data_IF_707799043285
#
_entry.id   IF_707799043285
#
_cell.length_a   1.000
_cell.length_b   1.000
_cell.length_c   1.000
_cell.angle_alpha   90.00
_cell.angle_beta   90.00
_cell.angle_gamma   90.00
#
_symmetry.space_group_name_H-M   'P 1'
#
loop_
_entity.id
_entity.type
_entity.pdbx_description
1 polymer ?
#
# COMPACT_ATOMS: atom_id res chain seq x y z
N UNK A 1 31.76 6.05 -0.14
CA UNK A 1 31.62 7.05 1.22
C UNK A 1 31.20 6.38 2.17
N UNK A 2 31.87 6.27 3.12
CA UNK A 2 30.99 5.54 4.63
C UNK A 2 31.19 6.34 5.67
N UNK A 3 30.36 6.87 5.89
CA UNK A 3 29.51 7.67 7.19
C UNK A 3 29.28 7.29 8.70
N UNK A 4 30.36 6.79 9.40
CA UNK A 4 30.08 5.98 10.49
C UNK A 4 28.98 6.86 11.52
N UNK A 5 28.07 5.98 12.29
CA UNK A 5 27.14 5.87 13.28
C UNK A 5 27.39 5.82 14.60
N UNK A 6 27.28 6.86 15.83
CA UNK A 6 27.73 6.81 16.88
C UNK A 6 26.78 5.67 17.53
N UNK A 7 27.49 5.04 18.50
CA UNK A 7 26.61 3.81 19.35
C UNK A 7 25.71 4.39 20.28
N UNK A 8 23.90 3.67 19.24
CA UNK A 8 22.93 3.74 20.19
C UNK A 8 22.34 2.53 20.43
N UNK A 9 23.00 2.18 21.46
CA UNK A 9 22.32 0.98 22.05
C UNK A 9 21.11 0.36 22.31
N UNK A 10 20.51 -0.75 20.91
CA UNK A 10 19.31 -0.99 20.72
C UNK A 10 19.05 -1.41 19.24
N UNK A 11 19.75 -1.58 18.47
CA UNK A 11 19.99 -1.77 16.87
C UNK A 11 21.03 -2.27 16.53
N UNK A 12 21.07 -3.81 16.88
CA UNK A 12 22.58 -4.23 16.48
C UNK A 12 22.97 -4.48 15.15
N UNK A 13 22.49 -4.50 14.02
CA UNK A 13 22.54 -3.98 12.42
C UNK A 13 21.13 -3.80 12.09
N UNK A 14 21.55 -2.25 10.99
CA UNK A 14 20.81 -1.96 10.04
C UNK A 14 21.89 -2.90 8.33
N UNK A 15 21.20 -3.88 8.03
CA UNK A 15 21.57 -3.94 6.56
C UNK A 15 20.64 -2.85 5.75
N UNK A 16 21.82 -2.29 4.90
CA UNK A 16 21.54 -1.03 3.68
C UNK A 16 21.56 -1.90 2.72
N UNK A 17 20.63 -2.74 2.23
CA UNK A 17 21.22 -2.89 1.26
C UNK A 17 20.56 -2.28 0.14
N UNK A 18 21.02 -2.53 -0.99
CA UNK A 18 20.98 -1.59 -2.12
C UNK A 18 19.60 -2.01 -2.93
N UNK A 19 18.67 -1.14 -3.13
CA UNK A 19 17.01 -1.65 -3.34
C UNK A 19 17.03 -2.30 -4.86
N UNK A 20 18.18 -1.68 -5.81
CA UNK A 20 18.41 -2.46 -6.65
C UNK A 20 19.01 -3.68 -6.93
N UNK A 21 19.34 -4.73 -6.01
CA UNK A 21 19.80 -6.00 -5.55
C UNK A 21 18.69 -7.01 -5.55
N UNK A 22 17.54 -6.54 -5.49
CA UNK A 22 15.78 -7.15 -4.85
C UNK A 22 15.16 -6.97 -6.29
N UNK A 23 16.15 -7.74 -6.93
CA UNK A 23 15.03 -8.22 -7.91
C UNK A 23 14.45 -7.86 -9.33
N UNK A 24 15.00 -7.96 -10.23
CA UNK A 24 14.49 -6.66 -11.21
C UNK A 24 13.26 -6.14 -11.01
N UNK A 25 13.15 -4.54 -11.14
CA UNK A 25 12.56 -3.76 -11.44
C UNK A 25 12.35 -3.36 -13.08
N UNK A 26 12.32 -4.96 -13.57
CA UNK A 26 11.73 -4.87 -15.14
C UNK A 26 10.24 -5.32 -14.88
N UNK A 27 9.04 -4.93 -14.56
CA UNK A 27 8.33 -4.94 -14.96
C UNK A 27 8.17 -3.13 -15.40
N UNK A 28 7.60 -2.62 -16.61
CA UNK A 28 7.33 -1.12 -17.10
C UNK A 28 5.96 -0.97 -16.32
N UNK A 29 6.05 -0.76 -15.00
CA UNK A 29 4.97 -0.66 -13.87
C UNK A 29 4.62 0.76 -14.56
N UNK A 30 4.27 1.02 -15.73
CA UNK A 30 2.97 2.13 -16.79
C UNK A 30 2.15 2.96 -15.40
N UNK A 31 2.51 4.00 -14.86
CA UNK A 31 1.25 4.41 -14.09
C UNK A 31 0.12 4.93 -14.55
N UNK A 32 -0.71 4.16 -14.03
CA UNK A 32 -1.91 4.05 -14.63
C UNK A 32 -2.37 6.01 -14.77
N UNK A 33 -3.09 6.14 -16.02
CA UNK A 33 -3.44 7.51 -16.70
C UNK A 33 -4.05 8.30 -15.72
N UNK A 34 -4.77 7.82 -15.08
CA UNK A 34 -5.36 9.02 -14.06
C UNK A 34 -4.33 9.06 -13.04
N UNK A 35 -3.38 8.78 -12.62
CA UNK A 35 -2.23 9.26 -11.95
C UNK A 35 -1.30 10.73 -12.89
N UNK A 36 -1.52 10.36 -14.05
CA UNK A 36 -0.56 11.19 -14.75
C UNK A 36 -1.43 12.44 -14.99
N UNK A 37 -3.09 12.33 -15.13
CA UNK A 37 -3.85 13.48 -15.04
C UNK A 37 -4.07 14.30 -14.27
N UNK A 38 -4.06 13.10 -12.51
CA UNK A 38 -4.28 14.33 -11.34
C UNK A 38 -2.51 14.57 -10.81
N UNK A 39 -1.23 14.07 -11.83
CA UNK A 39 0.44 14.82 -11.57
C UNK A 39 0.34 15.97 -12.22
N UNK A 40 -0.34 15.95 -13.44
CA UNK A 40 -0.51 16.98 -14.33
C UNK A 40 -1.51 18.11 -13.62
N UNK A 41 -2.27 17.63 -13.57
CA UNK A 41 -3.62 18.94 -12.78
C UNK A 41 -2.41 20.03 -11.54
N UNK A 42 -1.61 18.89 -10.86
CA UNK A 42 -0.82 19.51 -9.71
C UNK A 42 -0.14 20.59 -10.26
N UNK A 43 0.77 19.90 -11.08
CA UNK A 43 1.74 20.96 -11.57
C UNK A 43 1.63 22.39 -12.37
N UNK A 44 0.53 22.16 -13.22
CA UNK A 44 0.10 22.89 -14.47
C UNK A 44 -1.50 24.05 -13.36
N UNK A 45 -1.63 23.74 -12.43
CA UNK A 45 -2.72 24.86 -12.22
C UNK A 45 -2.52 25.03 -10.61
N UNK A 46 -2.41 26.24 -10.59
CA UNK A 46 -2.32 26.88 -8.63
C UNK A 46 -3.68 27.30 -8.17
N UNK A 47 -4.57 26.39 -8.51
CA UNK A 47 -5.75 25.86 -8.04
C UNK A 47 -5.75 25.38 -6.90
N UNK A 48 -6.91 25.71 -5.90
CA UNK A 48 -6.47 24.35 -5.13
C UNK A 48 -7.47 23.11 -4.93
N UNK A 49 -6.46 21.99 -5.55
CA UNK A 49 -6.77 20.69 -5.85
C UNK A 49 -7.33 19.94 -4.80
N UNK A 50 -7.84 18.92 -4.54
CA UNK A 50 -8.76 17.86 -4.04
C UNK A 50 -6.98 16.97 -3.66
N UNK A 51 -6.62 16.46 -2.87
CA UNK A 51 -5.63 15.56 -2.47
C UNK A 51 -5.93 14.34 -3.39
N UNK A 52 -4.89 13.28 -3.53
CA UNK A 52 -4.95 12.50 -4.57
C UNK A 52 -6.38 11.94 -3.92
N UNK A 53 -7.02 11.10 -2.85
CA UNK A 53 -8.19 10.62 -2.55
C UNK A 53 -9.15 11.11 -2.88
N UNK A 54 -9.08 12.60 -2.78
CA UNK A 54 -10.67 13.41 -3.02
C UNK A 54 -10.64 13.83 -5.02
N UNK A 55 -9.47 13.82 -5.46
CA UNK A 55 -9.36 13.36 -6.71
C UNK A 55 -9.94 12.18 -7.38
N UNK A 56 -9.71 10.68 -6.96
CA UNK A 56 -9.72 9.71 -6.74
C UNK A 56 -11.59 9.22 -6.60
N UNK A 57 -12.02 10.13 -5.53
CA UNK A 57 -13.70 9.96 -5.48
C UNK A 57 -14.60 10.11 -5.96
N UNK A 58 -13.99 11.79 -6.39
CA UNK A 58 -14.82 12.46 -7.44
C UNK A 58 -14.29 11.59 -9.16
N UNK A 59 -13.27 10.86 -9.10
CA UNK A 59 -13.11 10.55 -10.79
C UNK A 59 -13.87 9.25 -10.52
N UNK A 60 -14.43 8.34 -9.44
CA UNK A 60 -14.75 7.39 -9.36
C UNK A 60 -16.07 7.11 -8.83
N UNK A 61 -17.12 8.87 -8.61
CA UNK A 61 -18.27 8.99 -8.07
C UNK A 61 -19.37 8.08 -9.05
N UNK A 62 -19.03 7.92 -10.01
CA UNK A 62 -19.70 7.09 -11.24
C UNK A 62 -20.10 5.43 -11.34
N UNK A 63 -18.76 5.06 -10.75
CA UNK A 63 -18.34 4.12 -11.28
C UNK A 63 -19.49 2.95 -9.62
N UNK A 64 -19.75 2.37 -10.26
CA UNK A 64 -20.46 1.12 -9.57
C UNK A 64 -19.37 0.75 -8.52
N UNK A 65 -19.56 0.80 -7.17
CA UNK A 65 -18.83 0.86 -5.94
C UNK A 65 -18.33 -0.47 -6.20
N UNK A 66 -17.57 -1.29 -6.31
CA UNK A 66 -17.42 -2.61 -6.51
C UNK A 66 -16.28 -2.26 -4.36
N UNK A 67 -17.29 -2.24 -3.95
CA UNK A 67 -16.75 -2.11 -2.04
C UNK A 67 -15.92 -2.98 -2.01
N UNK A 68 -14.52 -3.37 -2.36
CA UNK A 68 -13.62 -4.17 -1.06
C UNK A 68 -14.08 -3.64 0.64
N UNK A 69 -14.83 -4.59 0.82
CA UNK A 69 -14.86 -4.62 2.08
C UNK A 69 -13.66 -4.88 3.03
N UNK A 70 -13.18 -4.40 3.96
CA UNK A 70 -12.43 -4.71 4.85
C UNK A 70 -13.51 -5.15 5.94
N UNK A 71 -13.63 -6.53 5.89
CA UNK A 71 -14.70 -7.53 6.80
C UNK A 71 -13.54 -7.70 8.36
N UNK A 72 -14.14 -7.17 9.26
CA UNK A 72 -13.38 -7.53 10.56
C UNK A 72 -13.76 -8.82 10.94
N UNK A 73 -12.89 -10.01 10.56
CA UNK A 73 -13.20 -11.13 11.07
C UNK A 73 -13.34 -11.15 12.57
N UNK A 74 -14.04 -12.62 13.53
CA UNK A 74 -13.99 -12.57 14.67
C UNK A 74 -12.89 -12.92 15.22
N UNK A 75 -11.99 -12.76 16.77
CA UNK A 75 -10.87 -13.32 17.50
C UNK A 75 -11.03 -14.85 17.18
N UNK A 76 -10.26 -15.44 16.46
CA UNK A 76 -10.06 -16.91 16.60
C UNK A 76 -9.31 -17.11 17.83
N UNK A 77 -9.28 -17.65 18.73
CA UNK A 77 -8.21 -18.20 19.90
C UNK A 77 -7.37 -19.47 19.13
N UNK A 78 -6.82 -19.25 18.26
CA UNK A 78 -6.59 -20.64 17.74
C UNK A 78 -5.14 -19.81 16.30
N UNK A 79 -3.70 -20.69 16.49
CA UNK A 79 -3.06 -20.20 15.70
C UNK A 79 -3.06 -20.23 14.15
N UNK A 80 -3.08 -18.81 13.41
CA UNK A 80 -3.13 -19.22 11.89
C UNK A 80 -2.85 -19.70 10.64
N UNK A 81 -1.84 -20.84 11.78
CA UNK A 81 -1.32 -21.97 10.83
C UNK A 81 -2.12 -23.30 11.44
N UNK A 82 -2.95 -23.24 11.65
CA UNK A 82 -4.38 -24.04 12.03
C UNK A 82 -5.52 -23.75 10.97
N UNK A 83 -5.69 -25.25 9.92
CA UNK A 83 -6.49 -25.11 8.82
C UNK A 83 -7.54 -24.97 9.54
N UNK A 84 -8.37 -25.27 10.44
CA UNK A 84 -9.47 -25.21 10.96
C UNK A 84 -9.69 -23.65 11.73
N UNK A 85 -8.98 -22.80 12.07
CA UNK A 85 -8.90 -21.38 12.04
C UNK A 85 -9.11 -20.66 10.50
N UNK A 86 -8.32 -20.90 9.64
CA UNK A 86 -8.04 -20.55 8.34
C UNK A 86 -10.34 -20.75 7.67
N UNK A 87 -10.34 -21.96 7.75
CA UNK A 87 -11.70 -22.69 7.32
C UNK A 87 -12.82 -21.43 8.09
N UNK A 88 -12.98 -21.49 9.70
CA UNK A 88 -14.09 -20.85 10.84
C UNK A 88 -13.26 -19.62 9.77
N UNK A 89 -12.50 -18.74 9.95
CA UNK A 89 -12.44 -17.45 9.49
C UNK A 89 -13.03 -17.04 8.15
N UNK A 90 -13.00 -17.73 7.24
CA UNK A 90 -13.28 -17.74 5.27
C UNK A 90 -14.85 -17.50 5.86
N UNK A 91 -15.10 -18.83 6.53
CA UNK A 91 -16.78 -19.06 6.72
C UNK A 91 -17.55 -17.96 7.74
N UNK A 92 -17.23 -17.47 8.57
CA UNK A 92 -17.68 -16.15 8.69
C UNK A 92 -17.86 -14.99 8.29
N UNK A 93 -16.89 -14.87 6.90
CA UNK A 93 -16.32 -13.35 6.11
C UNK A 93 -17.66 -13.35 4.95
N UNK A 94 -18.61 -14.25 5.48
CA UNK A 94 -19.56 -14.31 4.48
C UNK A 94 -21.03 -13.47 4.72
#
# INVERSE_FOLDING_TARGET
>A
MSIKKGEISGLETVNISDVQSIHSIQDEMLPHPVHLLWLYGTCSTNVRKPRWNGFMEGATQGNPCEHSRVLCLPFINNPPSQFDTIVTAIRTAK
#
